data_IF_712837239589
#
_entry.id   IF_712837239589
#
_cell.length_a   1.000
_cell.length_b   1.000
_cell.length_c   1.000
_cell.angle_alpha   90.00
_cell.angle_beta   90.00
_cell.angle_gamma   90.00
#
_symmetry.space_group_name_H-M   'P 1'
#
loop_
_entity.id
_entity.type
_entity.pdbx_description
1 polymer ?
2 polymer ?
3 polymer ?
4 water ?
#
# COMPACT_ATOMS: atom_id res chain seq x y z
N UNK A 1 0.84 -9.03 18.51
CA UNK A 1 1.20 -10.36 18.07
C UNK A 1 2.46 -10.39 17.22
N UNK A 2 2.29 -10.70 15.94
CA UNK A 2 3.41 -10.77 15.01
C UNK A 2 3.62 -9.43 14.31
N UNK A 3 4.82 -9.22 13.78
CA UNK A 3 5.13 -7.96 13.11
C UNK A 3 5.98 -8.19 11.88
N UNK A 4 5.99 -7.21 10.98
CA UNK A 4 6.77 -7.32 9.77
C UNK A 4 7.52 -6.02 9.46
N UNK A 5 8.71 -6.16 8.89
CA UNK A 5 9.38 -5.02 8.27
C UNK A 5 9.52 -5.30 6.79
N UNK A 6 9.26 -4.28 5.98
CA UNK A 6 9.19 -4.45 4.54
C UNK A 6 9.75 -3.23 3.81
N UNK A 7 10.65 -3.47 2.87
CA UNK A 7 11.15 -2.41 2.00
C UNK A 7 10.63 -2.62 0.58
N UNK A 8 10.19 -1.52 -0.02
CA UNK A 8 9.65 -1.51 -1.36
C UNK A 8 10.45 -0.56 -2.26
N UNK A 9 11.09 -1.12 -3.29
CA UNK A 9 11.77 -0.34 -4.31
C UNK A 9 10.96 -0.32 -5.60
N UNK A 10 10.91 0.85 -6.23
CA UNK A 10 10.35 0.99 -7.57
C UNK A 10 11.36 1.71 -8.45
N UNK A 11 11.70 1.10 -9.57
CA UNK A 11 12.61 1.70 -10.54
C UNK A 11 11.89 1.86 -11.88
N UNK A 12 11.79 3.10 -12.33
CA UNK A 12 11.02 3.42 -13.53
C UNK A 12 11.87 4.10 -14.60
N UNK A 13 12.08 3.41 -15.72
CA UNK A 13 12.83 4.01 -16.82
C UNK A 13 11.94 4.96 -17.61
N UNK A 14 12.56 5.93 -18.26
CA UNK A 14 11.83 6.98 -18.96
C UNK A 14 12.73 7.61 -20.02
N UNK A 15 12.98 6.86 -21.11
CA UNK A 15 13.91 7.31 -22.15
C UNK A 15 13.54 8.68 -22.72
N UNK A 16 14.53 9.54 -22.86
CA UNK A 16 14.31 10.90 -23.32
C UNK A 16 14.07 11.86 -22.17
N UNK A 17 13.87 11.31 -20.98
CA UNK A 17 13.57 12.13 -19.80
C UNK A 17 14.46 11.79 -18.63
N UNK A 18 15.74 11.53 -18.93
CA UNK A 18 16.74 11.32 -17.89
C UNK A 18 16.87 9.87 -17.47
N UNK A 19 17.65 9.66 -16.40
CA UNK A 19 17.88 8.33 -15.87
C UNK A 19 16.63 7.84 -15.14
N UNK A 20 16.50 6.51 -14.98
CA UNK A 20 15.32 5.97 -14.30
C UNK A 20 15.13 6.50 -12.88
N UNK A 21 13.88 6.80 -12.52
CA UNK A 21 13.54 7.23 -11.18
C UNK A 21 13.57 6.05 -10.22
N UNK A 22 14.18 6.25 -9.05
CA UNK A 22 14.22 5.21 -8.04
C UNK A 22 13.55 5.72 -6.77
N UNK A 23 12.46 5.05 -6.38
CA UNK A 23 11.73 5.40 -5.17
C UNK A 23 11.72 4.22 -4.20
N UNK A 24 12.13 4.48 -2.95
CA UNK A 24 12.13 3.43 -1.95
C UNK A 24 11.33 3.86 -0.73
N UNK A 25 10.52 2.96 -0.20
CA UNK A 25 9.82 3.23 1.06
C UNK A 25 9.99 2.05 2.01
N UNK A 26 9.96 2.35 3.30
CA UNK A 26 10.11 1.33 4.32
C UNK A 26 8.91 1.34 5.25
N UNK A 27 8.43 0.15 5.59
CA UNK A 27 7.27 -0.04 6.45
C UNK A 27 7.58 -0.96 7.62
N UNK A 28 7.08 -0.61 8.80
CA UNK A 28 6.89 -1.59 9.85
C UNK A 28 5.39 -1.81 9.97
N UNK A 29 4.95 -3.04 9.74
CA UNK A 29 3.52 -3.34 9.61
C UNK A 29 2.88 -2.39 8.60
N UNK A 30 1.82 -1.70 9.01
CA UNK A 30 1.13 -0.76 8.12
C UNK A 30 1.55 0.69 8.35
N UNK A 31 2.74 0.88 8.91
CA UNK A 31 3.26 2.21 9.20
C UNK A 31 4.53 2.50 8.40
N UNK A 32 4.46 3.48 7.49
CA UNK A 32 5.65 3.88 6.74
C UNK A 32 6.58 4.68 7.65
N UNK A 33 7.88 4.43 7.58
CA UNK A 33 8.79 5.14 8.45
C UNK A 33 9.98 5.79 7.74
N UNK A 34 10.31 5.33 6.54
CA UNK A 34 11.35 5.98 5.74
C UNK A 34 10.97 6.09 4.28
N UNK A 35 11.64 6.99 3.56
CA UNK A 35 11.44 7.14 2.13
C UNK A 35 12.70 7.66 1.44
N UNK A 36 12.81 7.33 0.16
CA UNK A 36 13.87 7.87 -0.70
C UNK A 36 13.30 8.10 -2.10
N UNK A 37 13.62 9.26 -2.68
CA UNK A 37 13.20 9.57 -4.04
C UNK A 37 14.36 10.21 -4.79
N UNK A 38 14.81 9.55 -5.85
CA UNK A 38 15.96 10.02 -6.60
C UNK A 38 15.65 11.33 -7.34
N UNK A 39 14.36 11.65 -7.46
CA UNK A 39 13.92 12.86 -8.14
C UNK A 39 13.83 14.06 -7.21
N UNK A 40 14.01 13.82 -5.91
CA UNK A 40 13.97 14.91 -4.94
C UNK A 40 15.12 15.88 -5.18
N UNK A 41 14.94 17.13 -4.79
CA UNK A 41 15.98 18.14 -4.95
C UNK A 41 17.27 17.70 -4.28
N UNK A 42 17.14 17.15 -3.07
CA UNK A 42 18.28 16.58 -2.35
C UNK A 42 17.95 15.17 -1.88
N UNK A 43 18.19 14.17 -2.75
CA UNK A 43 17.88 12.76 -2.45
C UNK A 43 18.56 12.26 -1.19
N UNK A 44 17.76 11.93 -0.18
CA UNK A 44 18.24 11.35 1.07
C UNK A 44 17.20 10.39 1.62
N UNK A 45 17.64 9.39 2.38
CA UNK A 45 16.70 8.61 3.17
C UNK A 45 16.13 9.54 4.22
N UNK A 46 14.80 9.70 4.22
CA UNK A 46 14.15 10.66 5.10
C UNK A 46 13.13 9.99 6.00
N UNK A 47 12.98 10.52 7.23
CA UNK A 47 12.03 9.97 8.22
C UNK A 47 10.57 10.22 7.85
N UNK A 48 9.72 9.25 8.14
CA UNK A 48 8.29 9.38 7.88
C UNK A 48 7.47 8.98 9.11
N UNK A 49 8.16 8.55 10.15
CA UNK A 49 7.55 8.21 11.43
C UNK A 49 8.35 8.86 12.56
N UNK A 50 7.67 9.28 13.64
CA UNK A 50 8.37 10.00 14.71
C UNK A 50 9.43 9.17 15.43
N UNK A 51 9.23 7.87 15.54
CA UNK A 51 10.14 7.03 16.34
C UNK A 51 11.45 6.71 15.62
N UNK A 52 11.56 7.05 14.34
CA UNK A 52 12.80 6.79 13.60
C UNK A 52 13.72 8.00 13.64
N UNK A 53 13.17 9.15 14.07
CA UNK A 53 13.92 10.40 14.07
C UNK A 53 15.09 10.40 15.05
N UNK A 54 15.01 9.57 16.08
CA UNK A 54 16.06 9.54 17.10
C UNK A 54 17.35 8.89 16.59
N UNK A 55 17.28 8.18 15.47
CA UNK A 55 18.47 7.58 14.87
C UNK A 55 19.45 8.67 14.45
N UNK A 56 20.74 8.43 14.66
CA UNK A 56 21.75 9.45 14.44
C UNK A 56 22.24 9.58 13.01
N UNK A 57 23.15 10.53 12.76
CA UNK A 57 23.70 10.86 11.44
C UNK A 57 24.31 9.65 10.72
N UNK A 58 24.92 8.75 11.46
CA UNK A 58 25.51 7.55 10.88
C UNK A 58 24.43 6.69 10.22
N UNK A 59 23.29 6.57 10.89
CA UNK A 59 22.16 5.82 10.36
C UNK A 59 21.69 6.41 9.03
N UNK A 60 21.35 7.69 9.04
CA UNK A 60 20.77 8.34 7.87
C UNK A 60 21.76 8.41 6.70
N UNK A 61 23.03 8.64 7.01
CA UNK A 61 24.05 8.67 5.96
C UNK A 61 24.24 7.29 5.36
N UNK A 62 24.33 6.27 6.21
CA UNK A 62 24.44 4.90 5.76
C UNK A 62 23.28 4.49 4.86
N UNK A 63 22.07 4.79 5.32
CA UNK A 63 20.86 4.47 4.57
C UNK A 63 20.81 5.21 3.23
N UNK A 64 21.22 6.48 3.24
CA UNK A 64 21.24 7.27 2.02
C UNK A 64 22.23 6.70 0.99
N UNK A 65 23.45 6.40 1.44
CA UNK A 65 24.44 5.77 0.58
C UNK A 65 23.87 4.48 0.00
N UNK A 66 23.20 3.45 0.99
CA UNK A 66 22.52 2.29 0.43
C UNK A 66 21.51 2.67 -0.64
N UNK A 67 20.71 3.71 -0.52
CA UNK A 67 19.68 3.96 -1.50
C UNK A 67 20.26 4.44 -2.83
N UNK A 68 21.31 5.24 -2.78
CA UNK A 68 21.96 5.67 -4.02
C UNK A 68 22.59 4.49 -4.75
N UNK A 69 23.30 3.66 -4.01
CA UNK A 69 23.90 2.45 -4.58
C UNK A 69 22.83 1.55 -5.21
N UNK A 70 21.74 1.35 -4.49
CA UNK A 70 20.62 0.54 -4.97
C UNK A 70 20.01 1.13 -6.24
N UNK A 71 19.91 2.46 -6.28
CA UNK A 71 19.40 3.15 -7.46
C UNK A 71 20.29 2.83 -8.65
N UNK A 72 21.60 2.94 -8.47
CA UNK A 72 22.54 2.54 -9.53
C UNK A 72 22.31 1.09 -9.99
N UNK A 73 22.25 0.19 -9.02
CA UNK A 73 22.06 -1.23 -9.29
C UNK A 73 20.81 -1.51 -10.13
N UNK A 74 19.68 -0.91 -9.76
CA UNK A 74 18.45 -1.20 -10.47
C UNK A 74 18.33 -0.44 -11.80
N UNK A 75 19.04 0.67 -11.90
CA UNK A 75 19.20 1.31 -13.21
C UNK A 75 19.95 0.37 -14.15
N UNK A 76 20.96 -0.33 -13.63
CA UNK A 76 21.61 -1.36 -14.44
C UNK A 76 20.64 -2.52 -14.76
N UNK A 77 19.89 -2.94 -13.76
CA UNK A 77 18.94 -4.04 -13.92
C UNK A 77 17.88 -3.78 -14.99
N UNK A 78 17.47 -2.53 -15.13
CA UNK A 78 16.51 -2.19 -16.19
C UNK A 78 17.09 -2.44 -17.60
N UNK A 79 18.36 -2.07 -17.79
CA UNK A 79 19.04 -2.31 -19.07
C UNK A 79 19.22 -3.82 -19.32
N UNK A 80 19.72 -4.50 -18.30
CA UNK A 80 19.85 -5.95 -18.36
C UNK A 80 18.53 -6.60 -18.77
N UNK A 81 17.45 -6.15 -18.15
CA UNK A 81 16.10 -6.65 -18.43
C UNK A 81 15.70 -6.36 -19.87
N UNK A 82 16.10 -5.20 -20.37
CA UNK A 82 15.90 -4.89 -21.79
C UNK A 82 16.54 -5.97 -22.65
N UNK A 83 17.76 -6.37 -22.27
CA UNK A 83 18.43 -7.43 -23.04
C UNK A 83 17.74 -8.80 -22.90
N UNK A 84 17.25 -9.12 -21.71
CA UNK A 84 16.66 -10.43 -21.45
C UNK A 84 15.32 -10.65 -22.18
N UNK A 85 14.65 -9.56 -22.52
CA UNK A 85 13.32 -9.65 -23.12
C UNK A 85 13.28 -9.13 -24.56
N UNK A 86 14.46 -8.87 -25.13
CA UNK A 86 14.58 -8.42 -26.52
C UNK A 86 13.80 -7.14 -26.78
N UNK A 87 13.80 -6.23 -25.82
CA UNK A 87 13.04 -4.99 -25.92
C UNK A 87 13.90 -3.81 -26.38
N UNK A 88 13.26 -2.79 -26.94
CA UNK A 88 13.96 -1.61 -27.42
C UNK A 88 14.26 -0.63 -26.28
N UNK A 89 15.16 0.31 -26.55
CA UNK A 89 15.54 1.29 -25.54
C UNK A 89 14.61 2.50 -25.55
N UNK A 90 13.56 2.44 -26.37
CA UNK A 90 12.64 3.56 -26.51
C UNK A 90 11.46 3.48 -25.54
N UNK A 91 11.23 2.30 -24.97
CA UNK A 91 10.08 2.10 -24.13
C UNK A 91 10.35 2.32 -22.66
N UNK A 92 9.29 2.63 -21.90
CA UNK A 92 9.38 2.80 -20.46
C UNK A 92 9.05 1.48 -19.74
N UNK A 93 9.85 1.13 -18.74
CA UNK A 93 9.64 -0.12 -18.01
C UNK A 93 9.82 0.06 -16.51
N UNK A 94 9.31 -0.89 -15.74
CA UNK A 94 9.35 -0.81 -14.29
C UNK A 94 9.85 -2.09 -13.64
N UNK A 95 10.81 -1.96 -12.72
CA UNK A 95 11.17 -3.07 -11.85
C UNK A 95 10.68 -2.75 -10.45
N UNK A 96 10.05 -3.71 -9.80
CA UNK A 96 9.64 -3.53 -8.42
C UNK A 96 10.27 -4.59 -7.54
N UNK A 97 10.60 -4.23 -6.30
CA UNK A 97 11.19 -5.18 -5.37
C UNK A 97 10.56 -5.02 -3.99
N UNK A 98 10.20 -6.12 -3.36
CA UNK A 98 9.83 -6.07 -1.96
C UNK A 98 10.59 -7.12 -1.18
N UNK A 99 11.18 -6.70 -0.06
CA UNK A 99 11.91 -7.66 0.77
C UNK A 99 11.74 -7.33 2.25
N UNK A 100 12.02 -8.29 3.12
CA UNK A 100 11.87 -8.02 4.54
C UNK A 100 11.60 -9.25 5.38
N UNK A 101 11.19 -9.04 6.62
CA UNK A 101 11.05 -10.14 7.55
C UNK A 101 9.79 -10.06 8.40
N UNK A 102 9.25 -11.23 8.72
CA UNK A 102 8.17 -11.37 9.69
C UNK A 102 8.72 -12.04 10.94
N UNK A 103 8.45 -11.44 12.09
CA UNK A 103 8.78 -12.02 13.39
C UNK A 103 7.52 -12.27 14.20
N UNK A 104 7.58 -13.25 15.09
CA UNK A 104 6.45 -13.57 15.96
C UNK A 104 6.53 -12.78 17.25
N UNK A 105 5.62 -13.07 18.19
CA UNK A 105 5.56 -12.38 19.48
C UNK A 105 6.87 -12.44 20.25
N UNK A 106 7.60 -13.54 20.07
CA UNK A 106 8.87 -13.73 20.76
C UNK A 106 10.03 -13.03 20.06
N UNK A 107 9.74 -12.32 18.96
CA UNK A 107 10.76 -11.59 18.24
C UNK A 107 11.67 -12.45 17.38
N UNK A 108 11.33 -13.74 17.28
CA UNK A 108 12.11 -14.65 16.44
C UNK A 108 11.57 -14.63 15.00
N UNK A 109 12.45 -14.90 14.04
CA UNK A 109 12.08 -14.88 12.63
C UNK A 109 10.95 -15.86 12.31
N UNK A 110 9.84 -15.33 11.81
CA UNK A 110 8.76 -16.18 11.31
C UNK A 110 9.06 -16.55 9.88
N UNK A 111 9.41 -15.55 9.07
CA UNK A 111 9.86 -15.85 7.70
C UNK A 111 10.46 -14.66 6.97
N UNK A 112 11.17 -14.93 5.88
CA UNK A 112 11.81 -13.89 5.11
C UNK A 112 11.22 -13.73 3.72
N UNK A 113 11.51 -12.59 3.10
CA UNK A 113 11.00 -12.25 1.78
C UNK A 113 12.03 -11.48 0.96
N UNK A 114 12.10 -11.80 -0.33
CA UNK A 114 12.83 -11.01 -1.32
C UNK A 114 12.34 -11.37 -2.71
N UNK A 115 11.34 -10.62 -3.18
CA UNK A 115 10.68 -10.92 -4.45
C UNK A 115 10.69 -9.70 -5.37
N UNK A 116 10.81 -9.93 -6.67
CA UNK A 116 10.86 -8.84 -7.64
C UNK A 116 9.90 -9.07 -8.80
N UNK A 117 9.52 -7.97 -9.45
CA UNK A 117 8.64 -7.99 -10.61
C UNK A 117 9.20 -7.12 -11.72
N UNK A 118 8.87 -7.48 -12.96
CA UNK A 118 9.21 -6.66 -14.12
C UNK A 118 7.94 -6.33 -14.87
N UNK A 119 7.68 -5.03 -15.03
CA UNK A 119 6.47 -4.54 -15.69
C UNK A 119 5.19 -5.13 -15.09
N UNK A 120 5.18 -5.28 -13.77
CA UNK A 120 3.97 -5.70 -13.06
C UNK A 120 3.76 -7.20 -12.95
N UNK A 121 4.69 -7.99 -13.47
CA UNK A 121 4.58 -9.44 -13.38
C UNK A 121 5.75 -10.04 -12.61
N UNK A 122 5.48 -11.11 -11.86
CA UNK A 122 6.50 -11.87 -11.15
C UNK A 122 7.75 -12.07 -11.99
N UNK A 123 8.91 -11.85 -11.40
CA UNK A 123 10.17 -12.08 -12.10
C UNK A 123 10.95 -13.17 -11.39
N UNK A 124 11.50 -12.85 -10.22
CA UNK A 124 12.20 -13.86 -9.42
C UNK A 124 11.85 -13.67 -7.95
N UNK A 125 11.83 -14.78 -7.19
CA UNK A 125 11.50 -14.70 -5.77
C UNK A 125 12.38 -15.65 -4.95
N UNK A 126 12.85 -15.16 -3.82
CA UNK A 126 13.54 -16.02 -2.86
C UNK A 126 12.51 -16.94 -2.21
N UNK A 127 12.75 -18.25 -2.28
CA UNK A 127 11.83 -19.21 -1.66
C UNK A 127 11.86 -19.12 -0.14
N UNK A 128 10.87 -19.73 0.51
CA UNK A 128 10.72 -19.63 1.96
C UNK A 128 11.92 -20.20 2.71
N UNK A 129 12.65 -21.11 2.07
CA UNK A 129 13.84 -21.71 2.68
C UNK A 129 15.01 -20.72 2.76
N UNK A 130 14.87 -19.58 2.09
CA UNK A 130 15.91 -18.56 2.02
C UNK A 130 17.21 -19.11 1.46
N UNK A 131 17.11 -20.09 0.57
CA UNK A 131 18.29 -20.71 -0.01
C UNK A 131 18.12 -21.03 -1.49
N UNK A 132 16.89 -21.08 -1.97
CA UNK A 132 16.64 -21.33 -3.38
C UNK A 132 15.76 -20.24 -4.00
N UNK A 133 15.62 -20.28 -5.32
CA UNK A 133 14.86 -19.25 -6.04
C UNK A 133 13.75 -19.84 -6.89
N UNK A 134 12.71 -19.04 -7.11
CA UNK A 134 11.67 -19.35 -8.09
C UNK A 134 11.68 -18.28 -9.18
N UNK A 135 12.00 -18.72 -10.40
CA UNK A 135 12.00 -17.83 -11.56
C UNK A 135 10.71 -18.01 -12.36
N UNK A 136 10.10 -16.89 -12.76
CA UNK A 136 8.78 -16.92 -13.40
C UNK A 136 8.85 -17.23 -14.89
N UNK A 137 10.01 -17.00 -15.51
CA UNK A 137 10.19 -17.27 -16.93
C UNK A 137 11.66 -17.53 -17.24
N UNK A 138 11.97 -17.71 -18.52
CA UNK A 138 13.32 -18.08 -18.93
C UNK A 138 14.32 -16.95 -18.78
N UNK A 139 13.83 -15.71 -18.82
CA UNK A 139 14.69 -14.56 -18.56
C UNK A 139 15.18 -14.59 -17.12
N UNK A 140 14.24 -14.76 -16.19
CA UNK A 140 14.56 -14.80 -14.78
C UNK A 140 15.41 -16.02 -14.41
N UNK A 141 15.38 -17.05 -15.24
CA UNK A 141 16.22 -18.22 -15.02
C UNK A 141 17.70 -17.89 -15.20
N UNK A 142 18.00 -16.96 -16.11
CA UNK A 142 19.37 -16.49 -16.28
C UNK A 142 19.87 -15.85 -14.99
N UNK A 143 19.05 -14.94 -14.46
CA UNK A 143 19.33 -14.30 -13.18
C UNK A 143 19.50 -15.36 -12.09
N UNK A 144 18.64 -16.37 -12.11
CA UNK A 144 18.72 -17.45 -11.13
C UNK A 144 20.05 -18.17 -11.18
N UNK A 145 20.49 -18.48 -12.38
CA UNK A 145 21.75 -19.15 -12.62
C UNK A 145 22.88 -18.30 -12.06
N UNK A 146 22.84 -17.05 -12.39
CA UNK A 146 23.82 -16.07 -11.95
C UNK A 146 23.90 -15.99 -10.41
N UNK A 147 22.74 -16.00 -9.76
CA UNK A 147 22.66 -15.82 -8.31
C UNK A 147 23.00 -17.09 -7.56
N UNK A 148 22.75 -18.23 -8.19
CA UNK A 148 23.13 -19.52 -7.63
C UNK A 148 24.65 -19.65 -7.67
N UNK A 149 25.24 -19.20 -8.78
CA UNK A 149 26.69 -19.23 -8.90
C UNK A 149 27.35 -18.29 -7.87
N UNK A 150 26.66 -17.21 -7.53
CA UNK A 150 27.23 -16.19 -6.66
C UNK A 150 26.79 -16.34 -5.21
N UNK A 151 26.00 -17.37 -4.93
CA UNK A 151 25.48 -17.63 -3.59
C UNK A 151 24.83 -16.40 -2.94
N UNK A 152 24.06 -15.67 -3.74
CA UNK A 152 23.35 -14.47 -3.30
C UNK A 152 22.34 -14.79 -2.17
N UNK A 153 21.71 -15.95 -2.29
CA UNK A 153 20.70 -16.38 -1.34
C UNK A 153 21.26 -16.46 0.08
N UNK A 154 22.56 -16.78 0.20
CA UNK A 154 23.19 -16.88 1.52
C UNK A 154 23.37 -15.50 2.15
N UNK A 155 23.69 -14.50 1.31
CA UNK A 155 23.80 -13.13 1.79
C UNK A 155 22.44 -12.61 2.21
N UNK A 156 21.43 -12.86 1.36
CA UNK A 156 20.07 -12.46 1.69
C UNK A 156 19.60 -13.11 2.98
N UNK A 157 19.91 -14.39 3.15
CA UNK A 157 19.53 -15.12 4.35
C UNK A 157 20.23 -14.54 5.58
N UNK A 158 21.50 -14.20 5.41
CA UNK A 158 22.27 -13.60 6.50
C UNK A 158 21.64 -12.28 6.93
N UNK A 159 21.16 -11.50 5.96
CA UNK A 159 20.47 -10.24 6.28
C UNK A 159 19.11 -10.47 6.96
N UNK A 160 18.32 -11.36 6.38
CA UNK A 160 16.95 -11.56 6.84
C UNK A 160 16.89 -12.20 8.22
N UNK A 161 17.86 -13.07 8.51
CA UNK A 161 17.91 -13.73 9.81
C UNK A 161 18.59 -12.86 10.86
N UNK A 162 19.46 -11.97 10.43
CA UNK A 162 20.22 -11.14 11.34
C UNK A 162 19.71 -9.71 11.46
N UNK A 163 20.33 -8.81 10.71
CA UNK A 163 20.06 -7.36 10.79
C UNK A 163 18.59 -7.00 10.66
N UNK A 164 17.87 -7.65 9.74
CA UNK A 164 16.46 -7.34 9.52
C UNK A 164 15.66 -7.52 10.81
N UNK A 165 15.80 -8.69 11.42
CA UNK A 165 15.08 -9.02 12.66
C UNK A 165 15.47 -8.09 13.81
N UNK A 166 16.77 -7.86 13.96
CA UNK A 166 17.28 -7.06 15.07
C UNK A 166 16.81 -5.62 14.99
N UNK A 167 16.91 -5.04 13.79
CA UNK A 167 16.47 -3.67 13.60
C UNK A 167 14.95 -3.56 13.69
N UNK A 168 14.25 -4.60 13.25
CA UNK A 168 12.79 -4.60 13.41
C UNK A 168 12.41 -4.59 14.89
N UNK A 169 13.11 -5.38 15.69
CA UNK A 169 12.83 -5.43 17.13
C UNK A 169 13.15 -4.07 17.76
N UNK A 170 14.26 -3.47 17.33
CA UNK A 170 14.62 -2.13 17.78
C UNK A 170 13.50 -1.12 17.49
N UNK A 171 13.00 -1.13 16.26
CA UNK A 171 11.92 -0.23 15.86
C UNK A 171 10.65 -0.47 16.68
N UNK A 172 10.34 -1.74 16.88
CA UNK A 172 9.17 -2.14 17.67
C UNK A 172 9.27 -1.59 19.08
N UNK A 173 10.48 -1.58 19.63
CA UNK A 173 10.68 -1.02 20.96
C UNK A 173 10.59 0.50 20.98
N UNK A 174 11.23 1.16 20.01
CA UNK A 174 11.23 2.62 19.97
C UNK A 174 9.85 3.21 19.64
N UNK A 175 9.05 2.49 18.86
CA UNK A 175 7.75 2.98 18.48
C UNK A 175 6.63 2.20 19.14
N UNK A 176 6.91 1.67 20.33
CA UNK A 176 5.99 0.77 21.02
C UNK A 176 4.60 1.37 21.27
N UNK A 177 4.55 2.67 21.51
CA UNK A 177 3.30 3.35 21.82
C UNK A 177 2.32 3.33 20.65
N UNK A 178 2.85 3.17 19.44
CA UNK A 178 2.02 3.14 18.24
C UNK A 178 2.10 1.81 17.51
N UNK A 179 3.32 1.32 17.26
CA UNK A 179 3.51 0.07 16.54
C UNK A 179 2.91 -1.13 17.28
N UNK A 180 2.92 -1.08 18.61
CA UNK A 180 2.37 -2.18 19.40
C UNK A 180 1.00 -1.83 20.00
N UNK A 181 0.33 -0.85 19.38
CA UNK A 181 -1.03 -0.49 19.79
C UNK A 181 -2.01 -0.73 18.65
N UNK A 182 -3.02 -1.56 18.91
CA UNK A 182 -4.09 -1.77 17.96
C UNK A 182 -5.25 -0.84 18.30
N UNK A 183 -5.77 -0.15 17.29
CA UNK A 183 -6.97 0.66 17.47
C UNK A 183 -8.15 -0.07 16.88
N UNK A 184 -9.13 -0.42 17.71
CA UNK A 184 -10.30 -1.17 17.22
C UNK A 184 -11.16 -0.29 16.32
N UNK A 185 -11.97 -0.90 15.44
CA UNK A 185 -12.82 -0.10 14.57
C UNK A 185 -14.02 0.50 15.32
N UNK A 186 -14.37 1.73 14.97
CA UNK A 186 -15.67 2.27 15.33
C UNK A 186 -16.64 1.80 14.26
N UNK A 187 -17.67 1.06 14.66
CA UNK A 187 -18.55 0.41 13.70
C UNK A 187 -19.98 0.92 13.77
N UNK A 188 -20.65 0.98 12.62
CA UNK A 188 -22.09 1.28 12.62
C UNK A 188 -22.76 0.88 11.31
N UNK A 189 -24.06 0.68 11.32
CA UNK A 189 -24.78 0.28 10.13
C UNK A 189 -25.70 1.40 9.64
N UNK A 190 -25.62 1.72 8.36
CA UNK A 190 -26.52 2.70 7.76
C UNK A 190 -27.52 2.03 6.83
N UNK A 191 -28.64 2.71 6.61
CA UNK A 191 -29.75 2.16 5.84
C UNK A 191 -30.25 3.19 4.84
N UNK A 192 -30.23 2.84 3.56
CA UNK A 192 -30.69 3.75 2.52
C UNK A 192 -31.62 3.05 1.54
N UNK A 193 -32.90 3.41 1.55
CA UNK A 193 -33.85 2.83 0.59
C UNK A 193 -33.43 3.17 -0.83
N UNK A 194 -33.50 2.20 -1.74
CA UNK A 194 -33.20 2.46 -3.13
C UNK A 194 -34.47 2.41 -3.96
N UNK A 195 -35.50 1.79 -3.39
CA UNK A 195 -36.82 1.74 -3.98
C UNK A 195 -37.82 1.35 -2.90
N UNK A 196 -39.09 1.20 -3.28
CA UNK A 196 -40.14 0.86 -2.32
C UNK A 196 -40.00 -0.55 -1.74
N UNK A 197 -39.18 -1.38 -2.37
CA UNK A 197 -39.07 -2.78 -1.95
C UNK A 197 -37.64 -3.26 -1.76
N UNK A 198 -36.68 -2.36 -1.89
CA UNK A 198 -35.28 -2.69 -1.65
C UNK A 198 -34.54 -1.57 -0.94
N UNK A 199 -33.59 -1.95 -0.08
CA UNK A 199 -32.78 -1.00 0.66
C UNK A 199 -31.34 -1.48 0.80
N UNK A 200 -30.41 -0.54 0.80
CA UNK A 200 -29.00 -0.86 1.05
C UNK A 200 -28.68 -0.79 2.54
N UNK A 201 -28.10 -1.86 3.05
CA UNK A 201 -27.51 -1.85 4.38
C UNK A 201 -26.00 -1.75 4.22
N UNK A 202 -25.39 -0.79 4.90
CA UNK A 202 -23.95 -0.61 4.79
C UNK A 202 -23.30 -0.64 6.17
N UNK A 203 -22.44 -1.64 6.37
CA UNK A 203 -21.68 -1.78 7.59
C UNK A 203 -20.34 -1.05 7.49
N UNK A 204 -20.18 -0.04 8.33
CA UNK A 204 -18.98 0.80 8.38
C UNK A 204 -18.04 0.41 9.51
N UNK A 205 -16.74 0.36 9.18
CA UNK A 205 -15.66 0.30 10.15
C UNK A 205 -14.69 1.47 9.91
N UNK A 206 -14.49 2.28 10.95
CA UNK A 206 -13.67 3.48 10.83
C UNK A 206 -12.57 3.54 11.88
N UNK A 207 -11.45 4.15 11.51
CA UNK A 207 -10.42 4.51 12.48
C UNK A 207 -9.69 3.36 13.11
N UNK A 208 -9.49 2.27 12.37
CA UNK A 208 -8.81 1.11 12.93
C UNK A 208 -7.36 0.95 12.46
N UNK A 209 -6.55 0.35 13.31
CA UNK A 209 -5.17 -0.01 13.00
C UNK A 209 -4.85 -1.31 13.72
N UNK A 210 -4.20 -2.26 13.03
CA UNK A 210 -3.73 -2.17 11.63
C UNK A 210 -4.84 -2.37 10.60
N UNK A 211 -4.45 -2.40 9.33
CA UNK A 211 -5.41 -2.42 8.22
C UNK A 211 -6.20 -3.72 8.13
N UNK A 212 -5.61 -4.82 8.60
CA UNK A 212 -6.26 -6.12 8.50
C UNK A 212 -7.57 -6.13 9.27
N UNK A 213 -8.66 -6.41 8.55
CA UNK A 213 -9.98 -6.46 9.15
C UNK A 213 -10.87 -7.38 8.33
N UNK A 214 -11.89 -7.96 8.96
CA UNK A 214 -12.88 -8.73 8.23
C UNK A 214 -14.28 -8.20 8.48
N UNK A 215 -14.97 -7.82 7.41
CA UNK A 215 -16.36 -7.39 7.47
C UNK A 215 -17.22 -8.36 6.67
N UNK A 216 -18.21 -8.97 7.29
CA UNK A 216 -19.07 -9.90 6.55
C UNK A 216 -20.54 -9.68 6.86
N UNK A 217 -21.38 -9.80 5.83
CA UNK A 217 -22.82 -9.76 6.06
C UNK A 217 -23.41 -11.17 6.09
N UNK A 218 -24.24 -11.42 7.08
CA UNK A 218 -24.94 -12.68 7.20
C UNK A 218 -26.45 -12.46 7.09
N UNK A 219 -27.10 -13.31 6.32
CA UNK A 219 -28.54 -13.31 6.22
C UNK A 219 -29.05 -14.61 6.82
N UNK A 220 -29.88 -14.50 7.87
CA UNK A 220 -30.36 -15.66 8.62
C UNK A 220 -29.20 -16.54 9.10
N UNK A 221 -28.07 -15.90 9.40
CA UNK A 221 -26.92 -16.60 9.92
C UNK A 221 -26.03 -17.16 8.83
N UNK A 222 -26.38 -16.92 7.58
CA UNK A 222 -25.62 -17.45 6.44
C UNK A 222 -24.84 -16.35 5.73
N UNK A 223 -23.56 -16.62 5.47
CA UNK A 223 -22.67 -15.66 4.81
C UNK A 223 -23.17 -15.26 3.43
N UNK A 224 -23.17 -13.95 3.16
CA UNK A 224 -23.61 -13.42 1.89
C UNK A 224 -22.44 -12.96 1.03
N UNK A 225 -21.41 -13.80 0.96
CA UNK A 225 -20.16 -13.46 0.30
C UNK A 225 -20.33 -12.98 -1.14
N UNK A 226 -21.11 -13.73 -1.92
CA UNK A 226 -21.25 -13.44 -3.35
C UNK A 226 -22.22 -12.29 -3.63
N UNK A 227 -22.95 -11.85 -2.61
CA UNK A 227 -23.89 -10.75 -2.79
C UNK A 227 -23.46 -9.47 -2.07
N UNK A 228 -22.31 -9.51 -1.41
CA UNK A 228 -21.83 -8.36 -0.65
C UNK A 228 -20.86 -7.51 -1.45
N UNK A 229 -21.13 -6.20 -1.52
CA UNK A 229 -20.18 -5.28 -2.08
C UNK A 229 -19.17 -4.85 -1.02
N UNK A 230 -17.91 -5.13 -1.28
CA UNK A 230 -16.84 -4.86 -0.33
C UNK A 230 -15.85 -3.88 -0.94
N UNK A 231 -15.71 -2.69 -0.36
CA UNK A 231 -14.70 -1.76 -0.87
C UNK A 231 -13.33 -2.07 -0.29
N UNK A 232 -12.30 -1.67 -1.04
CA UNK A 232 -10.93 -1.86 -0.61
C UNK A 232 -10.67 -1.04 0.65
N UNK A 233 -9.97 -1.63 1.61
CA UNK A 233 -9.57 -0.92 2.82
C UNK A 233 -8.75 0.30 2.40
N UNK A 234 -9.09 1.45 2.98
CA UNK A 234 -8.48 2.71 2.55
C UNK A 234 -7.89 3.48 3.72
N UNK A 235 -6.79 4.22 3.49
CA UNK A 235 -6.16 5.01 4.55
C UNK A 235 -6.91 6.30 4.82
N UNK A 236 -7.13 6.61 6.10
CA UNK A 236 -7.81 7.84 6.47
C UNK A 236 -6.87 9.03 6.40
N UNK A 237 -5.58 8.77 6.61
CA UNK A 237 -4.58 9.81 6.55
C UNK A 237 -3.96 10.12 7.90
N UNK A 238 -4.51 9.52 8.96
CA UNK A 238 -4.01 9.71 10.31
C UNK A 238 -3.50 8.41 10.93
N UNK A 239 -2.91 7.56 10.08
CA UNK A 239 -2.42 6.22 10.40
C UNK A 239 -3.54 5.16 10.41
N UNK A 240 -4.78 5.57 10.64
CA UNK A 240 -5.87 4.60 10.72
C UNK A 240 -6.46 4.30 9.34
N UNK A 241 -7.35 3.31 9.30
CA UNK A 241 -7.95 2.87 8.05
C UNK A 241 -9.48 2.83 8.13
N UNK A 242 -10.10 2.70 6.96
CA UNK A 242 -11.54 2.67 6.85
C UNK A 242 -11.96 1.53 5.91
N UNK A 243 -13.17 1.03 6.10
CA UNK A 243 -13.72 0.01 5.21
C UNK A 243 -15.23 -0.09 5.39
N UNK A 244 -15.94 -0.42 4.32
CA UNK A 244 -17.35 -0.77 4.50
C UNK A 244 -17.79 -1.94 3.62
N UNK A 245 -18.89 -2.56 4.03
CA UNK A 245 -19.46 -3.68 3.31
C UNK A 245 -20.95 -3.45 3.14
N UNK A 246 -21.46 -3.59 1.92
CA UNK A 246 -22.86 -3.27 1.66
C UNK A 246 -23.61 -4.44 1.05
N UNK A 247 -24.91 -4.49 1.35
CA UNK A 247 -25.77 -5.52 0.79
C UNK A 247 -27.15 -4.94 0.48
N UNK A 248 -27.76 -5.38 -0.62
CA UNK A 248 -29.09 -4.95 -1.00
C UNK A 248 -30.13 -5.95 -0.50
N UNK A 249 -31.06 -5.48 0.31
CA UNK A 249 -32.00 -6.35 1.00
C UNK A 249 -33.44 -5.96 0.70
N UNK A 250 -34.36 -6.95 0.73
CA UNK A 250 -35.78 -6.66 0.55
C UNK A 250 -36.33 -5.86 1.73
N UNK A 251 -37.13 -4.83 1.44
CA UNK A 251 -37.73 -4.03 2.50
C UNK A 251 -38.58 -4.90 3.41
N UNK A 252 -38.38 -4.75 4.72
CA UNK A 252 -39.09 -5.55 5.69
C UNK A 252 -38.29 -6.75 6.17
N UNK A 253 -37.11 -6.95 5.59
CA UNK A 253 -36.26 -8.07 5.97
C UNK A 253 -34.91 -7.62 6.52
N UNK A 254 -34.79 -6.33 6.84
CA UNK A 254 -33.54 -5.77 7.32
C UNK A 254 -33.00 -6.47 8.57
N UNK A 255 -33.89 -6.84 9.48
CA UNK A 255 -33.48 -7.43 10.75
C UNK A 255 -33.00 -8.87 10.62
N UNK A 256 -33.12 -9.44 9.43
CA UNK A 256 -32.59 -10.78 9.17
C UNK A 256 -31.11 -10.70 8.77
N UNK A 257 -30.58 -9.50 8.77
CA UNK A 257 -29.20 -9.27 8.37
C UNK A 257 -28.34 -8.79 9.54
N UNK A 258 -27.19 -9.44 9.71
CA UNK A 258 -26.24 -9.06 10.76
C UNK A 258 -24.85 -8.87 10.17
N UNK A 259 -24.17 -7.81 10.61
CA UNK A 259 -22.82 -7.53 10.19
C UNK A 259 -21.82 -8.02 11.24
N UNK A 260 -20.82 -8.75 10.77
CA UNK A 260 -19.82 -9.32 11.65
C UNK A 260 -18.46 -8.71 11.36
N UNK A 261 -17.83 -8.22 12.43
CA UNK A 261 -16.56 -7.49 12.33
C UNK A 261 -15.47 -8.17 13.13
N UNK A 262 -14.37 -8.51 12.45
CA UNK A 262 -13.22 -9.10 13.12
C UNK A 262 -12.01 -8.19 12.98
N UNK A 263 -11.38 -7.87 14.11
CA UNK A 263 -10.18 -7.04 14.12
C UNK A 263 -9.34 -7.33 15.35
N UNK A 264 -8.02 -7.24 15.19
CA UNK A 264 -7.06 -7.50 16.26
C UNK A 264 -7.33 -6.67 17.53
N UNK A 265 -7.83 -5.46 17.33
CA UNK A 265 -8.12 -4.56 18.44
C UNK A 265 -9.36 -4.91 19.23
N UNK A 266 -10.15 -5.85 18.71
CA UNK A 266 -11.37 -6.29 19.37
C UNK A 266 -11.12 -7.55 20.20
N UNK A 267 -11.54 -7.53 21.48
CA UNK A 267 -11.42 -8.69 22.36
C UNK A 267 -12.16 -9.90 21.80
N UNK A 268 -13.27 -9.64 21.13
CA UNK A 268 -14.04 -10.69 20.47
C UNK A 268 -14.69 -10.10 19.22
N UNK A 269 -15.02 -10.96 18.25
CA UNK A 269 -15.74 -10.49 17.05
C UNK A 269 -17.03 -9.76 17.40
N UNK A 270 -17.32 -8.70 16.66
CA UNK A 270 -18.49 -7.88 16.91
C UNK A 270 -19.63 -8.23 15.98
N UNK A 271 -20.85 -8.18 16.50
CA UNK A 271 -22.05 -8.38 15.70
C UNK A 271 -22.92 -7.15 15.84
N UNK A 272 -23.38 -6.59 14.72
CA UNK A 272 -24.27 -5.44 14.79
C UNK A 272 -25.31 -5.46 13.69
N UNK A 273 -26.43 -4.77 13.94
CA UNK A 273 -27.52 -4.69 12.98
C UNK A 273 -27.93 -3.26 12.78
N UNK A 274 -28.77 -3.02 11.78
CA UNK A 274 -29.36 -1.71 11.59
C UNK A 274 -30.27 -1.41 12.76
N UNK A 275 -30.08 -0.24 13.36
CA UNK A 275 -30.88 0.19 14.50
C UNK A 275 -31.76 1.39 14.11
N UNK A 276 -32.96 1.11 13.59
CA UNK A 276 -33.88 2.18 13.16
C UNK A 276 -34.33 3.07 14.31
N UNK B 1 3.04 -4.79 -23.06
CA UNK B 1 2.97 -5.15 -21.64
C UNK B 1 1.55 -5.03 -21.12
N UNK B 2 1.35 -5.41 -19.86
CA UNK B 2 0.03 -5.39 -19.25
C UNK B 2 -0.15 -4.14 -18.40
N UNK B 3 -1.32 -3.51 -18.53
CA UNK B 3 -1.64 -2.30 -17.78
C UNK B 3 -2.90 -2.48 -16.94
N UNK B 4 -2.96 -1.80 -15.81
CA UNK B 4 -4.10 -1.91 -14.91
C UNK B 4 -4.67 -0.53 -14.59
N UNK B 5 -5.98 -0.39 -14.73
CA UNK B 5 -6.64 0.89 -14.53
C UNK B 5 -6.90 1.13 -13.04
N UNK B 6 -6.79 2.39 -12.60
CA UNK B 6 -6.91 2.71 -11.18
C UNK B 6 -8.33 2.60 -10.63
N UNK B 7 -8.44 2.03 -9.44
CA UNK B 7 -9.63 2.16 -8.61
C UNK B 7 -9.54 3.49 -7.90
N UNK B 8 -10.68 4.16 -7.74
CA UNK B 8 -10.71 5.50 -7.15
C UNK B 8 -11.75 5.58 -6.04
N UNK B 9 -11.33 6.05 -4.87
CA UNK B 9 -12.28 6.33 -3.79
C UNK B 9 -12.14 7.77 -3.31
N UNK B 10 -13.26 8.47 -3.22
CA UNK B 10 -13.27 9.83 -2.70
C UNK B 10 -14.04 9.87 -1.40
N UNK B 11 -13.43 10.42 -0.36
CA UNK B 11 -14.03 10.33 0.98
C UNK B 11 -13.36 11.30 1.93
N UNK B 12 -13.88 11.42 3.14
CA UNK B 12 -13.27 12.31 4.12
C UNK B 12 -12.60 11.52 5.24
N UNK B 13 -11.62 12.15 5.90
CA UNK B 13 -10.91 11.50 7.01
C UNK B 13 -11.87 11.21 8.15
N UNK B 14 -12.68 12.22 8.49
CA UNK B 14 -13.70 12.08 9.52
C UNK B 14 -15.07 12.22 8.89
N UNK B 15 -16.12 11.70 9.57
CA UNK B 15 -17.49 11.91 9.10
C UNK B 15 -17.76 13.39 8.83
N UNK B 16 -18.44 13.68 7.72
CA UNK B 16 -18.61 15.05 7.26
C UNK B 16 -19.61 15.84 8.12
N UNK B 17 -19.18 17.01 8.56
CA UNK B 17 -20.03 17.92 9.31
C UNK B 17 -19.84 19.34 8.81
N UNK B 18 -20.87 19.89 8.17
CA UNK B 18 -20.79 21.23 7.58
C UNK B 18 -20.30 22.28 8.56
N UNK B 19 -19.22 22.95 8.20
CA UNK B 19 -18.62 23.97 9.05
C UNK B 19 -17.42 23.46 9.84
N UNK B 20 -17.34 22.14 10.00
CA UNK B 20 -16.21 21.52 10.71
C UNK B 20 -15.10 21.16 9.75
N UNK B 21 -13.88 21.59 10.06
CA UNK B 21 -12.73 21.31 9.22
C UNK B 21 -12.44 19.81 9.19
N UNK B 22 -11.80 19.38 8.11
CA UNK B 22 -11.69 17.96 7.79
C UNK B 22 -10.62 17.76 6.73
N UNK B 23 -10.45 16.52 6.28
CA UNK B 23 -9.54 16.22 5.19
C UNK B 23 -10.25 15.47 4.08
N UNK B 24 -10.17 16.01 2.87
CA UNK B 24 -10.66 15.36 1.67
C UNK B 24 -9.58 14.45 1.11
N UNK B 25 -9.94 13.18 0.96
CA UNK B 25 -9.07 12.14 0.44
C UNK B 25 -9.54 11.59 -0.90
N UNK B 26 -8.56 11.35 -1.78
CA UNK B 26 -8.76 10.59 -2.99
C UNK B 26 -7.71 9.49 -3.03
N UNK B 27 -8.16 8.26 -2.83
CA UNK B 27 -7.28 7.10 -2.79
C UNK B 27 -7.36 6.37 -4.13
N UNK B 28 -6.25 6.34 -4.85
CA UNK B 28 -6.20 5.63 -6.12
C UNK B 28 -5.33 4.40 -5.94
N UNK B 29 -5.77 3.26 -6.45
CA UNK B 29 -5.04 2.04 -6.20
C UNK B 29 -5.19 1.02 -7.33
N UNK B 30 -4.41 -0.06 -7.24
CA UNK B 30 -4.55 -1.16 -8.18
C UNK B 30 -4.14 -0.83 -9.60
N UNK B 31 -3.41 0.25 -9.79
CA UNK B 31 -3.02 0.65 -11.14
C UNK B 31 -1.57 0.33 -11.48
N UNK B 32 -1.31 0.24 -12.79
CA UNK B 32 0.01 -0.05 -13.32
C UNK B 32 0.02 0.36 -14.80
N UNK B 33 1.05 1.10 -15.24
CA UNK B 33 2.24 1.59 -14.53
C UNK B 33 1.97 2.72 -13.55
N UNK B 34 3.04 3.30 -13.00
CA UNK B 34 2.95 4.17 -11.83
C UNK B 34 2.60 5.63 -12.13
N UNK B 35 2.87 6.08 -13.35
CA UNK B 35 2.58 7.47 -13.71
C UNK B 35 1.07 7.71 -13.71
N UNK B 36 0.65 8.71 -12.94
CA UNK B 36 -0.77 9.01 -12.82
C UNK B 36 -0.97 10.49 -12.47
N UNK B 37 -2.07 11.06 -12.93
CA UNK B 37 -2.35 12.48 -12.66
C UNK B 37 -3.62 12.59 -11.82
N UNK B 38 -3.52 13.22 -10.66
CA UNK B 38 -4.68 13.35 -9.78
C UNK B 38 -4.89 14.79 -9.33
N UNK B 39 -6.11 15.27 -9.51
CA UNK B 39 -6.49 16.60 -9.03
C UNK B 39 -7.67 16.49 -8.07
N UNK B 40 -7.64 17.31 -7.02
CA UNK B 40 -8.81 17.48 -6.17
C UNK B 40 -9.57 18.74 -6.58
N UNK B 41 -10.84 18.58 -6.88
CA UNK B 41 -11.67 19.66 -7.43
C UNK B 41 -12.71 20.17 -6.44
N UNK B 42 -12.83 21.49 -6.36
CA UNK B 42 -13.90 22.13 -5.61
C UNK B 42 -14.76 22.94 -6.57
N UNK B 43 -15.99 22.48 -6.80
CA UNK B 43 -16.88 23.07 -7.78
C UNK B 43 -16.23 23.17 -9.16
N UNK B 44 -15.64 22.07 -9.62
CA UNK B 44 -15.03 22.00 -10.94
C UNK B 44 -13.68 22.68 -11.04
N UNK B 45 -13.22 23.27 -9.95
CA UNK B 45 -11.96 24.00 -9.96
C UNK B 45 -10.88 23.25 -9.16
N UNK B 46 -9.69 23.17 -9.74
CA UNK B 46 -8.58 22.44 -9.12
C UNK B 46 -8.07 23.13 -7.86
N UNK B 47 -8.02 22.36 -6.77
CA UNK B 47 -7.48 22.84 -5.50
C UNK B 47 -5.96 22.83 -5.52
N UNK B 48 -5.35 23.96 -5.15
CA UNK B 48 -3.90 24.04 -5.08
C UNK B 48 -3.42 23.47 -3.75
N UNK B 49 -2.12 23.21 -3.67
CA UNK B 49 -1.49 22.68 -2.45
C UNK B 49 -2.16 21.40 -1.98
N UNK B 50 -2.30 20.44 -2.89
CA UNK B 50 -2.76 19.11 -2.54
C UNK B 50 -1.54 18.21 -2.37
N UNK B 51 -1.43 17.57 -1.21
CA UNK B 51 -0.31 16.69 -0.93
C UNK B 51 -0.63 15.25 -1.27
N UNK B 52 0.39 14.41 -1.35
CA UNK B 52 0.17 12.99 -1.61
C UNK B 52 1.23 12.12 -0.96
N UNK B 53 0.89 10.86 -0.73
CA UNK B 53 1.78 9.91 -0.08
C UNK B 53 2.90 9.49 -1.01
N UNK B 54 3.89 8.78 -0.45
CA UNK B 54 4.99 8.23 -1.24
C UNK B 54 4.50 7.01 -2.00
N UNK B 55 4.95 6.88 -3.25
CA UNK B 55 4.55 5.76 -4.09
C UNK B 55 4.93 4.42 -3.45
N UNK B 56 3.92 3.59 -3.26
CA UNK B 56 4.13 2.24 -2.75
C UNK B 56 3.24 1.31 -3.55
N UNK B 57 3.34 0.00 -3.31
CA UNK B 57 2.52 -0.94 -4.06
C UNK B 57 2.10 -2.14 -3.24
N UNK B 58 1.07 -2.83 -3.73
CA UNK B 58 0.51 -3.98 -3.05
C UNK B 58 1.24 -5.26 -3.43
N UNK B 59 0.85 -6.37 -2.80
CA UNK B 59 1.47 -7.65 -3.04
C UNK B 59 1.32 -8.13 -4.49
N UNK B 60 0.32 -7.60 -5.19
CA UNK B 60 0.11 -7.94 -6.59
C UNK B 60 0.82 -6.95 -7.53
N UNK B 61 1.73 -6.16 -6.94
CA UNK B 61 2.61 -5.22 -7.65
C UNK B 61 1.91 -3.95 -8.14
N UNK B 62 0.62 -3.84 -7.90
CA UNK B 62 -0.11 -2.66 -8.35
C UNK B 62 0.11 -1.51 -7.37
N UNK B 63 0.20 -0.29 -7.90
CA UNK B 63 0.53 0.88 -7.09
C UNK B 63 -0.69 1.48 -6.39
N UNK B 64 -0.43 2.23 -5.32
CA UNK B 64 -1.48 3.02 -4.68
C UNK B 64 -0.94 4.35 -4.16
N UNK B 65 -1.80 5.36 -4.15
CA UNK B 65 -1.46 6.70 -3.70
C UNK B 65 -2.66 7.34 -3.02
N UNK B 66 -2.39 8.08 -1.95
CA UNK B 66 -3.42 8.88 -1.30
C UNK B 66 -3.16 10.37 -1.54
N UNK B 67 -4.06 11.02 -2.26
CA UNK B 67 -4.01 12.47 -2.40
C UNK B 67 -4.96 13.09 -1.38
N UNK B 68 -4.53 14.15 -0.70
CA UNK B 68 -5.37 14.72 0.34
C UNK B 68 -5.22 16.22 0.48
N UNK B 69 -6.28 16.88 0.93
CA UNK B 69 -6.21 18.30 1.24
C UNK B 69 -7.16 18.65 2.38
N UNK B 70 -6.77 19.60 3.21
CA UNK B 70 -7.67 20.05 4.27
C UNK B 70 -8.80 20.83 3.65
N UNK B 71 -10.01 20.70 4.21
CA UNK B 71 -11.16 21.43 3.68
C UNK B 71 -12.28 21.51 4.70
N UNK B 72 -13.20 22.46 4.48
CA UNK B 72 -14.37 22.59 5.34
C UNK B 72 -15.63 22.43 4.49
N UNK B 73 -16.28 21.27 4.59
CA UNK B 73 -17.44 20.98 3.75
C UNK B 73 -18.63 21.88 4.09
N UNK B 74 -19.42 22.19 3.07
CA UNK B 74 -20.65 22.95 3.25
C UNK B 74 -21.79 22.24 2.53
N UNK B 75 -22.98 22.80 2.58
CA UNK B 75 -24.13 22.21 1.89
C UNK B 75 -24.05 22.52 0.39
N UNK B 76 -23.49 23.68 0.07
CA UNK B 76 -23.48 24.17 -1.31
C UNK B 76 -22.32 23.61 -2.13
N UNK B 77 -21.15 23.51 -1.51
CA UNK B 77 -19.94 23.12 -2.22
C UNK B 77 -19.96 21.66 -2.66
N UNK B 78 -19.47 21.42 -3.88
CA UNK B 78 -19.35 20.07 -4.41
C UNK B 78 -17.87 19.73 -4.66
N UNK B 79 -17.45 18.57 -4.19
CA UNK B 79 -16.05 18.16 -4.30
C UNK B 79 -15.92 16.91 -5.17
N UNK B 80 -14.80 16.81 -5.87
CA UNK B 80 -14.56 15.68 -6.75
C UNK B 80 -13.09 15.34 -6.86
N UNK B 81 -12.81 14.17 -7.42
CA UNK B 81 -11.44 13.78 -7.74
C UNK B 81 -11.34 13.48 -9.23
N UNK B 82 -10.32 14.03 -9.88
CA UNK B 82 -10.14 13.84 -11.31
C UNK B 82 -8.82 13.09 -11.57
N UNK B 83 -8.92 11.94 -12.21
CA UNK B 83 -7.78 11.05 -12.38
C UNK B 83 -7.51 10.76 -13.85
N UNK B 84 -6.24 10.89 -14.26
CA UNK B 84 -5.82 10.49 -15.59
C UNK B 84 -4.73 9.44 -15.51
N UNK B 85 -4.85 8.44 -16.38
CA UNK B 85 -3.91 7.32 -16.44
C UNK B 85 -3.81 6.86 -17.88
N UNK B 86 -2.74 6.15 -18.23
CA UNK B 86 -2.56 5.69 -19.60
C UNK B 86 -3.72 4.75 -20.01
N UNK B 87 -4.33 4.09 -19.04
CA UNK B 87 -5.44 3.17 -19.30
C UNK B 87 -6.75 3.92 -19.56
N UNK B 88 -6.75 5.23 -19.37
CA UNK B 88 -7.95 6.03 -19.54
C UNK B 88 -7.84 6.93 -20.76
N UNK B 89 -8.83 6.86 -21.65
CA UNK B 89 -8.87 7.73 -22.82
C UNK B 89 -9.06 9.17 -22.38
N UNK B 90 -9.98 9.36 -21.44
CA UNK B 90 -10.29 10.68 -20.90
C UNK B 90 -10.19 10.66 -19.36
N UNK B 91 -9.90 11.82 -18.75
CA UNK B 91 -9.88 11.93 -17.30
C UNK B 91 -11.18 11.45 -16.65
N UNK B 92 -11.06 10.51 -15.71
CA UNK B 92 -12.20 9.98 -14.97
C UNK B 92 -12.48 10.88 -13.77
N UNK B 93 -13.73 11.30 -13.61
CA UNK B 93 -14.10 12.15 -12.49
C UNK B 93 -15.05 11.44 -11.53
N UNK B 94 -14.67 11.38 -10.26
CA UNK B 94 -15.50 10.76 -9.24
C UNK B 94 -15.91 11.79 -8.20
N UNK B 95 -17.21 12.00 -8.04
CA UNK B 95 -17.74 13.02 -7.13
C UNK B 95 -17.78 12.52 -5.68
N UNK B 96 -17.43 13.39 -4.74
CA UNK B 96 -17.48 13.03 -3.34
C UNK B 96 -18.91 12.78 -2.89
N UNK B 97 -19.20 11.53 -2.53
CA UNK B 97 -20.49 11.19 -1.94
C UNK B 97 -20.28 11.00 -0.44
N UNK B 98 -20.94 11.84 0.36
CA UNK B 98 -20.72 11.91 1.79
C UNK B 98 -21.10 10.60 2.51
N UNK B 99 -21.81 9.72 1.83
CA UNK B 99 -22.28 8.49 2.44
C UNK B 99 -21.58 7.24 1.90
N UNK B 100 -20.42 7.42 1.28
CA UNK B 100 -19.65 6.29 0.75
C UNK B 100 -18.15 6.51 0.92
N UNK C 1 16.25 -1.16 8.96
CA UNK C 1 17.49 -0.92 8.23
C UNK C 1 17.53 -1.71 6.92
N UNK C 2 17.76 -1.00 5.83
CA UNK C 2 17.80 -1.63 4.51
C UNK C 2 18.98 -2.58 4.37
N UNK C 3 18.94 -3.46 3.37
CA UNK C 3 20.04 -4.39 3.14
C UNK C 3 21.13 -3.73 2.29
N UNK C 4 22.34 -3.70 2.84
CA UNK C 4 23.50 -3.15 2.14
C UNK C 4 24.35 -4.25 1.54
N UNK C 5 24.06 -5.48 1.97
CA UNK C 5 24.88 -6.64 1.62
C UNK C 5 24.42 -7.29 0.32
N UNK C 7 22.71 -3.12 -1.91
CA UNK C 7 23.24 -4.33 -2.55
C UNK C 7 23.62 -4.03 -4.04
N UNK C 8 24.76 -4.55 -4.46
CA UNK C 8 25.33 -4.37 -5.79
C UNK C 8 25.07 -5.56 -6.69
N UNK C 9 24.29 -6.52 -6.20
CA UNK C 9 23.91 -7.72 -6.96
C UNK C 9 23.00 -7.35 -8.13
N UNK C 10 23.41 -7.66 -9.35
CA UNK C 10 22.63 -7.31 -10.54
C UNK C 10 21.95 -8.53 -11.16
N UNK C 11 20.93 -8.27 -11.98
CA UNK C 11 20.17 -9.32 -12.64
C UNK C 11 20.99 -10.06 -13.69
#
# INVERSE_FOLDING_TARGET
GSHSMRYFYTAMSRPGRGEPRFIAVGYVDDTQFVRFDSDAASPRMAPRAPWIEQEGPEYWDGETRNMKASAQTYRENLRIALRYYNQSEAGSHIIQVMYGCDVGPDGRLLRGHDQSAYDGKDYIALNEDLSSWTAADTAAQITQRKWEAARVAEQLRAYLEGLCVEWLRRYLENGKETLQRADPPKTHVTHHPISDHEATLRCWALGFYPAEITLTWQRDGEDQTQDTELVETRPAGDRTFQKWAAVVVPSGEEQRYTCHVQHEGLPKPLTLRWEP
MIQRTPKIQVYSRHPAENGKSNFLNCYVSGFHPSDIEVDLLKNGERIEKVEHSDLSFSKDWSFYLLYYTEFTPTEKDEYACRVNHVTLSQPKIVKWDRDM
LSDSTARDVTW
#
